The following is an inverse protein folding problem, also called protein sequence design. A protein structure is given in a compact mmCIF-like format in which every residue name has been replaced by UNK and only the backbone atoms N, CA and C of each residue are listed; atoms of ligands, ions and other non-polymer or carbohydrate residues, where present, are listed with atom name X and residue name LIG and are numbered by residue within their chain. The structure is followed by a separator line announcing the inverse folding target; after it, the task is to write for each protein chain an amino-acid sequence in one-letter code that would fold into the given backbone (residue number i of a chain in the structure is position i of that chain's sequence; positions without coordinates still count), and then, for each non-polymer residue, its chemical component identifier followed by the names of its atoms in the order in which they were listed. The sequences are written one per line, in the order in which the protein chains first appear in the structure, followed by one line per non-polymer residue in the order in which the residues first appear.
data_IF_766646814929
#
_entry.id   IF_766646814929
#
_cell.length_a   1.000
_cell.length_b   1.000
_cell.length_c   1.000
_cell.angle_alpha   90.00
_cell.angle_beta   90.00
_cell.angle_gamma   90.00
#
_symmetry.space_group_name_H-M   'P 1'
#
loop_
_entity.id
_entity.type
_entity.pdbx_description
1 polymer ?
#
# COMPACT_ATOMS: atom_id res chain seq x y z
N UNK A 1 -10.10 -11.26 -16.41
CA UNK A 1 -8.85 -10.06 -16.19
C UNK A 1 -8.23 -10.50 -15.23
N UNK A 2 -7.05 -10.39 -15.08
CA UNK A 2 -5.96 -10.25 -14.18
C UNK A 2 -6.04 -9.60 -12.98
N UNK A 3 -6.71 -9.54 -11.73
CA UNK A 3 -6.65 -8.38 -10.75
C UNK A 3 -5.48 -7.54 -10.25
N UNK A 4 -5.89 -6.46 -10.49
CA UNK A 4 -4.28 -5.48 -9.87
C UNK A 4 -4.42 -5.38 -8.75
N UNK A 5 -3.24 -5.48 -7.95
CA UNK A 5 -2.89 -4.87 -6.64
C UNK A 5 -2.85 -3.85 -6.13
N UNK A 6 -2.64 -3.13 -4.87
CA UNK A 6 -2.40 -1.95 -4.25
C UNK A 6 -1.41 -2.47 -3.20
N UNK A 7 -0.57 -1.62 -2.92
CA UNK A 7 0.43 -2.05 -1.83
C UNK A 7 0.35 -0.73 -0.85
N UNK A 8 0.03 -1.15 0.59
CA UNK A 8 0.25 0.04 0.94
C UNK A 8 1.72 0.11 1.42
N UNK A 9 2.39 0.96 2.48
CA UNK A 9 3.24 1.17 3.12
C UNK A 9 4.03 0.23 4.02
N UNK A 10 3.43 -0.61 4.81
CA UNK A 10 3.64 -1.70 5.39
C UNK A 10 3.97 -2.95 5.11
N UNK A 11 3.13 -3.01 3.70
CA UNK A 11 3.72 -4.29 2.82
C UNK A 11 5.35 -3.93 2.30
N UNK A 12 5.32 -3.00 1.43
CA UNK A 12 6.49 -2.37 0.95
C UNK A 12 7.83 -2.53 2.31
N UNK A 13 7.77 -1.86 3.16
CA UNK A 13 8.52 -2.10 4.49
C UNK A 13 9.04 -3.06 4.95
N UNK A 14 7.57 -4.30 4.53
CA UNK A 14 8.06 -6.20 5.07
C UNK A 14 8.44 -6.38 3.58
N UNK A 15 8.64 -5.79 2.63
CA UNK A 15 9.43 -6.39 1.45
C UNK A 15 10.67 -5.85 1.23
N UNK A 16 11.28 -4.80 1.91
CA UNK A 16 12.28 -3.93 2.53
C UNK A 16 13.07 -5.17 3.19
N UNK A 17 12.47 -5.31 4.05
CA UNK A 17 12.99 -5.57 5.39
C UNK A 17 13.33 -7.41 5.08
N UNK A 18 12.59 -7.70 3.89
CA UNK A 18 12.81 -9.30 3.56
C UNK A 18 12.54 -10.37 4.85
N UNK A 19 12.08 -10.28 5.43
CA UNK A 19 11.46 -10.66 6.78
C UNK A 19 10.26 -11.71 6.37
N UNK A 20 9.75 -12.59 7.47
CA UNK A 20 8.82 -13.99 7.02
C UNK A 20 7.99 -13.33 6.52
N UNK A 21 7.30 -11.91 6.93
CA UNK A 21 6.16 -11.79 6.10
C UNK A 21 6.50 -11.03 4.76
N UNK A 22 7.25 -10.39 4.59
CA UNK A 22 8.33 -10.09 3.35
C UNK A 22 8.03 -11.18 2.02
N UNK A 23 8.31 -12.34 2.76
CA UNK A 23 9.14 -13.77 2.02
C UNK A 23 7.49 -14.44 1.78
N UNK A 24 6.84 -14.02 2.93
CA UNK A 24 5.24 -14.98 2.19
C UNK A 24 5.19 -13.72 1.31
N UNK A 25 4.96 -12.74 0.95
CA UNK A 25 4.02 -11.58 0.50
C UNK A 25 5.02 -11.94 -0.93
N UNK A 26 6.13 -12.20 -1.16
CA UNK A 26 6.84 -12.04 -2.36
C UNK A 26 6.05 -13.96 -3.23
N UNK A 27 5.97 -15.15 -2.11
CA UNK A 27 5.35 -16.00 -2.72
C UNK A 27 4.04 -15.90 -2.76
N UNK A 28 3.38 -15.31 -2.42
CA UNK A 28 1.79 -14.99 -2.94
C UNK A 28 1.50 -14.06 -4.14
N UNK A 29 1.99 -12.89 -4.10
CA UNK A 29 1.92 -12.00 -4.83
C UNK A 29 3.39 -11.94 -6.00
N UNK A 30 4.26 -12.60 -5.70
CA UNK A 30 5.53 -12.90 -6.82
C UNK A 30 5.57 -11.41 -7.78
N UNK A 31 5.85 -10.27 -6.88
CA UNK A 31 5.74 -8.67 -7.38
C UNK A 31 6.77 -8.10 -8.27
N UNK A 32 7.53 -8.91 -8.25
CA UNK A 32 8.29 -8.42 -9.56
C UNK A 32 8.35 -9.88 -10.97
N UNK A 33 7.39 -10.32 -10.88
CA UNK A 33 7.32 -11.60 -11.93
C UNK A 33 6.01 -11.52 -13.05
N UNK A 34 5.15 -11.26 -12.46
CA UNK A 34 3.76 -10.97 -12.92
C UNK A 34 3.44 -9.82 -13.58
N UNK A 35 2.28 -10.04 -14.30
CA UNK A 35 1.77 -8.83 -15.49
C UNK A 35 0.25 -8.89 -15.02
N UNK A 36 -0.93 -7.71 -14.46
CA UNK A 36 -0.03 -6.65 -14.16
C UNK A 36 0.93 -6.81 -12.63
N UNK A 37 1.87 -5.94 -12.94
CA UNK A 37 3.03 -5.96 -12.06
C UNK A 37 1.92 -5.22 -10.72
N UNK A 38 2.00 -5.18 -9.48
CA UNK A 38 1.45 -4.54 -7.97
C UNK A 38 2.04 -3.04 -8.52
N UNK A 39 1.16 -2.55 -7.85
CA UNK A 39 0.80 -0.68 -8.17
C UNK A 39 1.79 -0.32 -6.25
N UNK A 40 1.95 0.88 -6.22
CA UNK A 40 1.92 1.50 -4.65
C UNK A 40 1.41 2.74 -5.05
N UNK A 41 0.96 3.71 -4.10
CA UNK A 41 1.10 5.39 -4.46
C UNK A 41 1.87 6.19 -4.00
N UNK A 42 2.42 6.86 -4.79
CA UNK A 42 3.12 7.80 -4.04
C UNK A 42 3.44 9.07 -3.24
N UNK A 43 2.25 8.51 -2.31
CA UNK A 43 2.59 8.75 -1.01
C UNK A 43 3.19 7.81 0.02
N UNK A 44 2.81 6.49 -0.37
CA UNK A 44 3.28 5.08 -0.15
C UNK A 44 5.31 5.52 0.15
N UNK A 45 5.88 5.90 -1.06
CA UNK A 45 6.80 6.30 -1.28
C UNK A 45 7.07 7.40 -0.58
N UNK A 46 6.81 8.30 -0.05
CA UNK A 46 7.22 9.52 1.00
C UNK A 46 7.24 8.53 2.18
N UNK A 47 6.17 7.92 2.52
CA UNK A 47 6.56 7.66 4.11
C UNK A 47 7.83 6.83 3.69
N UNK A 48 7.74 5.54 3.04
CA UNK A 48 8.75 4.50 2.53
C UNK A 48 10.22 5.13 3.21
N UNK A 49 10.34 6.22 2.14
CA UNK A 49 11.49 7.05 2.28
C UNK A 49 11.97 7.88 3.74
N UNK A 50 10.91 8.14 4.07
CA UNK A 50 10.83 8.85 5.43
C UNK A 50 11.24 7.91 6.70
N UNK A 51 10.75 6.31 6.28
CA UNK A 51 11.21 5.90 7.40
C UNK A 51 11.97 5.11 7.34
N UNK A 52 13.03 5.42 6.09
CA UNK A 52 14.56 4.65 5.84
C UNK A 52 15.53 5.47 6.91
N UNK A 53 14.65 7.02 6.88
CA UNK A 53 15.59 8.12 7.28
C UNK A 53 15.41 7.84 8.91
N UNK A 54 14.55 8.06 9.35
CA UNK A 54 13.91 7.48 10.91
C UNK A 54 14.41 6.61 11.53
N UNK A 55 14.71 5.58 10.78
CA UNK A 55 15.45 4.10 10.98
C UNK A 55 16.57 4.14 11.14
N UNK A 56 17.13 4.75 10.19
CA UNK A 56 18.81 4.45 10.03
C UNK A 56 19.02 3.86 8.88
N UNK A 57 18.10 3.40 7.77
CA UNK A 57 17.90 1.67 7.12
C UNK A 57 19.53 2.01 6.51
N UNK A 58 20.48 0.87 6.42
CA UNK A 58 21.81 0.76 6.12
C UNK A 58 21.96 0.64 4.49
N UNK A 59 22.94 0.55 4.15
CA UNK A 59 22.83 0.60 2.47
C UNK A 59 22.00 -0.88 1.70
N UNK A 60 22.02 -1.99 2.73
CA UNK A 60 21.31 -3.18 1.63
C UNK A 60 20.15 -2.80 1.45
N UNK A 61 19.31 -2.54 2.89
CA UNK A 61 17.80 -2.08 2.92
C UNK A 61 17.63 -0.67 1.83
N UNK A 62 18.31 0.11 1.84
CA UNK A 62 18.17 1.46 1.01
C UNK A 62 18.30 0.78 -0.68
N UNK A 63 18.69 -0.08 -0.74
CA UNK A 63 19.37 -0.73 -2.01
C UNK A 63 18.04 -1.75 -2.40
N UNK A 64 17.41 -1.82 -1.77
CA UNK A 64 16.00 -3.34 -1.60
C UNK A 64 14.59 -1.98 -1.87
N UNK A 65 14.79 -1.10 -1.14
CA UNK A 65 13.74 0.26 -1.40
C UNK A 65 13.76 0.41 -2.67
N UNK A 66 15.12 1.29 -3.25
CA UNK A 66 14.87 1.71 -4.25
C UNK A 66 14.75 0.88 -5.39
N UNK A 67 15.28 -0.62 -5.51
CA UNK A 67 14.70 -1.50 -5.98
C UNK A 67 13.41 -2.16 -6.57
N UNK A 68 12.37 -2.13 -4.90
CA UNK A 68 11.36 -2.32 -4.85
C UNK A 68 10.36 -0.81 -5.84
N UNK A 69 10.70 0.19 -5.22
CA UNK A 69 10.05 1.64 -6.09
C UNK A 69 10.41 1.49 -7.51
N UNK A 70 11.31 0.88 -7.95
CA UNK A 70 11.81 1.20 -9.41
C UNK A 70 10.88 0.00 -10.53
N UNK A 71 10.63 -1.54 -9.80
CA UNK A 71 10.24 -2.36 -10.24
C UNK A 71 8.34 -2.51 -10.32
N UNK A 72 8.10 -1.47 -9.29
CA UNK A 72 6.54 -1.65 -8.85
C UNK A 72 5.83 -0.57 -9.62
N UNK A 73 5.27 -1.00 -9.96
CA UNK A 73 4.05 0.35 -11.10
C UNK A 73 3.90 1.88 -9.48
N UNK A 74 3.97 3.06 -9.79
CA UNK A 74 3.57 4.14 -9.61
C UNK A 74 2.35 4.80 -9.90
N UNK A 75 1.69 4.58 -8.64
CA UNK A 75 0.34 5.19 -8.93
C UNK A 75 0.38 7.24 -8.05
N UNK A 76 0.20 7.98 -9.11
CA UNK A 76 0.21 9.37 -8.34
C UNK A 76 -1.43 9.98 -7.80
N UNK A 77 -1.56 10.78 -7.01
CA UNK A 77 -2.59 11.41 -6.35
C UNK A 77 -2.95 13.04 -7.16
N UNK A 78 -2.24 13.41 -8.24
CA UNK A 78 -2.92 14.56 -8.42
C UNK A 78 -3.61 14.39 -9.95
N UNK A 79 -4.42 13.20 -9.77
CA UNK A 79 -5.51 12.79 -10.66
C UNK A 79 -6.84 13.30 -10.24
N UNK A 80 -7.59 14.46 -10.83
CA UNK A 80 -8.81 15.02 -10.11
C UNK A 80 -10.12 14.03 -10.03
N UNK A 81 -9.67 12.76 -10.28
CA UNK A 81 -11.09 11.54 -9.90
C UNK A 81 -10.09 11.24 -8.40
N UNK A 82 -8.97 11.21 -8.16
CA UNK A 82 -8.38 10.65 -6.95
C UNK A 82 -8.41 11.89 -5.63
N UNK A 83 -8.40 13.23 -6.47
CA UNK A 83 -9.08 14.42 -5.33
C UNK A 83 -10.60 14.25 -5.12
N UNK A 84 -11.43 13.81 -5.80
CA UNK A 84 -12.86 13.59 -6.14
C UNK A 84 -13.09 12.07 -4.53
N UNK A 85 -12.58 11.36 -5.11
CA UNK A 85 -12.26 10.06 -4.05
C UNK A 85 -11.77 10.22 -2.79
N UNK A 86 -10.16 11.21 -2.58
CA UNK A 86 -10.68 11.57 -1.46
C UNK A 86 -11.72 11.98 -0.56
N UNK A 87 -11.84 13.29 -1.01
CA UNK A 87 -12.88 13.64 -0.22
C UNK A 87 -14.60 13.08 0.10
N UNK A 88 -15.12 12.33 -1.09
CA UNK A 88 -15.73 11.25 -0.50
C UNK A 88 -15.81 10.00 0.54
N UNK A 89 -14.22 9.76 0.57
CA UNK A 89 -13.55 8.91 1.66
C UNK A 89 -14.13 9.49 3.03
N UNK A 90 -13.05 10.65 2.96
CA UNK A 90 -13.12 11.84 4.09
C UNK A 90 -14.35 12.10 4.81
N UNK A 91 -15.47 12.19 3.96
CA UNK A 91 -16.56 12.84 4.59
C UNK A 91 -17.83 11.64 4.79
N UNK A 92 -17.34 10.32 4.25
CA UNK A 92 -18.02 9.12 4.47
C UNK A 92 -17.31 8.82 5.80
N UNK A 93 -16.08 8.91 6.13
CA UNK A 93 -15.45 8.61 7.77
C UNK A 93 -15.34 9.76 8.99
N UNK A 94 -15.28 10.75 8.63
CA UNK A 94 -15.77 11.84 9.25
C UNK A 94 -17.48 11.98 9.92
N UNK A 95 -18.25 11.56 8.99
CA UNK A 95 -19.93 11.39 9.09
C UNK A 95 -20.10 10.59 10.25
N UNK A 96 -19.03 9.33 10.19
CA UNK A 96 -18.88 8.02 11.46
C UNK A 96 -18.34 8.08 12.41
N UNK A 97 -17.52 9.22 12.62
CA UNK A 97 -16.46 9.61 13.39
C UNK A 97 -15.32 8.78 13.53
N UNK A 98 -14.86 8.00 12.23
CA UNK A 98 -13.84 7.25 12.51
C UNK A 98 -13.02 7.60 12.01
N UNK A 99 -10.97 7.93 12.31
CA UNK A 99 -10.41 8.46 12.72
C UNK A 99 -9.66 7.29 11.39
N UNK A 100 -9.30 8.34 10.69
CA UNK A 100 -8.33 7.47 9.02
C UNK A 100 -7.00 8.29 9.23
N UNK A 101 -5.78 7.80 9.11
CA UNK A 101 -4.79 8.61 8.62
C UNK A 101 -5.06 9.32 7.43
N UNK A 102 -4.59 10.30 7.45
CA UNK A 102 -4.65 11.23 5.89
C UNK A 102 -3.84 10.67 5.04
N UNK A 103 -2.32 9.71 5.09
CA UNK A 103 -1.46 9.07 3.78
C UNK A 103 -2.42 8.03 3.68
N UNK A 104 -3.33 7.17 4.74
CA UNK A 104 -4.11 6.12 4.18
C UNK A 104 -5.32 6.63 3.72
N UNK A 105 -5.90 7.35 3.89
CA UNK A 105 -6.77 8.24 2.95
C UNK A 105 -6.42 8.31 1.11
N UNK A 106 -5.25 8.80 1.31
CA UNK A 106 -4.96 9.07 -0.12
C UNK A 106 -4.35 7.54 -0.71
N UNK A 107 -3.47 6.63 0.38
CA UNK A 107 -3.68 5.21 -0.58
C UNK A 107 -5.00 4.25 -0.82
N UNK A 108 -6.27 4.91 0.12
CA UNK A 108 -7.28 4.29 -0.47
C UNK A 108 -7.92 4.76 -1.77
N UNK A 109 -8.08 6.14 -1.63
CA UNK A 109 -8.45 7.07 -2.58
C UNK A 109 -7.86 6.73 -4.15
N UNK A 110 -6.47 6.59 -4.08
CA UNK A 110 -6.05 6.07 -5.31
C UNK A 110 -6.28 4.24 -5.41
N UNK A 111 -6.58 3.43 -4.68
CA UNK A 111 -6.48 2.23 -4.56
C UNK A 111 -8.12 1.78 -5.42
N UNK A 112 -9.26 3.68 -4.55
CA UNK A 112 -10.38 3.34 -5.28
C UNK A 112 -10.62 3.42 -6.78
N UNK A 113 -10.17 4.29 -6.95
CA UNK A 113 -9.93 4.93 -8.45
C UNK A 113 -9.04 3.90 -9.50
N UNK A 114 -7.64 2.96 -9.17
CA UNK A 114 -7.83 2.32 -9.98
C UNK A 114 -8.05 1.27 -10.15
N UNK A 115 -9.45 0.92 -9.51
CA UNK A 115 -10.03 -0.39 -9.03
C UNK A 115 -9.21 -1.56 -8.80
N UNK A 116 -8.37 -1.01 -7.33
CA UNK A 116 -7.06 -2.21 -7.01
C UNK A 116 -7.52 -2.92 -5.96
N UNK A 117 -7.14 -4.43 -5.71
CA UNK A 117 -7.44 -4.44 -4.55
C UNK A 117 -6.03 -4.19 -3.48
N UNK A 118 -5.95 -3.59 -2.27
CA UNK A 118 -5.83 -3.35 -1.31
C UNK A 118 -5.10 -4.46 -0.38
N UNK A 119 -3.30 -4.38 -0.67
CA UNK A 119 -2.73 -5.44 0.05
C UNK A 119 -2.17 -4.67 1.31
N UNK A 120 -2.78 -5.32 2.44
CA UNK A 120 -2.02 -4.67 3.80
C UNK A 120 -2.02 -5.51 5.34
N UNK A 121 -1.20 -5.39 5.88
CA UNK A 121 -1.05 -5.74 7.48
C UNK A 121 -1.85 -5.27 8.24
N UNK A 122 -2.18 -3.86 8.13
CA UNK A 122 -3.05 -2.65 9.07
C UNK A 122 -4.94 -2.73 8.84
N UNK A 123 -5.17 -2.92 10.10
CA UNK A 123 -6.83 -2.79 10.05
C UNK A 123 -7.80 -1.46 9.79
N UNK A 124 -6.59 -0.50 9.16
CA UNK A 124 -7.23 0.91 8.95
C UNK A 124 -8.24 1.05 7.74
N UNK A 125 -8.14 0.25 7.30
CA UNK A 125 -9.15 -0.24 5.79
C UNK A 125 -10.41 -0.30 5.96
N UNK A 126 -10.43 -1.31 7.01
CA UNK A 126 -11.05 -2.58 7.43
C UNK A 126 -13.08 -1.56 7.30
N UNK A 127 -13.02 -0.37 7.24
CA UNK A 127 -14.22 0.31 7.35
C UNK A 127 -14.90 0.36 5.84
N UNK A 128 -13.66 0.53 5.21
CA UNK A 128 -13.87 0.73 3.44
C UNK A 128 -14.64 -0.30 2.67
N UNK A 129 -14.34 -1.83 3.67
CA UNK A 129 -14.71 -2.74 3.01
C UNK A 129 -16.15 -2.89 3.05
N UNK A 130 -17.14 -3.74 2.53
CA UNK A 130 -16.77 -3.74 0.89
C UNK A 130 -17.15 -2.51 0.08
N UNK A 131 -17.60 -1.39 0.50
CA UNK A 131 -18.39 -0.81 0.08
C UNK A 131 -17.66 0.48 -1.04
N UNK A 132 -16.07 0.57 -0.55
CA UNK A 132 -15.44 1.12 -1.25
C UNK A 132 -14.11 0.54 -1.79
N UNK A 133 -13.71 0.01 -1.36
CA UNK A 133 -12.18 -0.93 -1.85
C UNK A 133 -12.29 -2.37 -1.29
N UNK A 134 -11.87 -3.39 -1.66
CA UNK A 134 -11.63 -4.18 -1.54
C UNK A 134 -10.20 -4.66 -0.91
N UNK A 135 -10.26 -5.37 0.29
CA UNK A 135 -9.05 -5.58 1.17
C UNK A 135 -8.40 -7.13 0.88
N UNK A 136 -7.03 -7.47 1.18
CA UNK A 136 -6.75 -8.30 1.36
C UNK A 136 -5.54 -8.42 2.41
N UNK A 137 -6.17 -9.14 3.78
CA UNK A 137 -5.41 -8.74 4.73
C UNK A 137 -4.08 -9.72 4.54
N UNK A 138 -2.66 -9.39 5.13
CA UNK A 138 -1.96 -10.38 5.29
C UNK A 138 -1.63 -10.04 6.87
N UNK A 139 -1.56 -11.69 6.98
CA UNK A 139 -1.16 -12.00 8.42
C UNK A 139 0.28 -12.38 8.92
N UNK A 140 0.74 -11.61 9.67
CA UNK A 140 2.22 -11.53 9.75
C UNK A 140 2.48 -13.20 10.28
N UNK A 141 3.79 -13.11 9.39
CA UNK A 141 4.19 -15.01 9.44
C UNK A 141 4.95 -14.98 11.23
N UNK A 142 4.40 -15.75 11.58
CA UNK A 142 4.89 -16.09 12.97
C UNK A 142 6.17 -16.85 12.49
N UNK A 143 6.82 -16.16 13.18
CA UNK A 143 8.54 -17.35 13.41
C UNK A 143 7.84 -18.67 13.75
N UNK A 144 8.44 -19.55 13.10
CA UNK A 144 8.09 -21.14 13.33
C UNK A 144 9.72 -21.41 14.70
#
# INVERSE_FOLDING_TARGET
MSELYLFDTNILVHLVRDDATGQQIRARYQPFSYDPQPRFCSVTEGELRSLALQFSWGKHKLNQMEFALAHLGRLTIEDAEVMKAYAMLDAYAQARGIKMGKNDLWIAAVTFVADARLVTTDKDFDHLEPGFIHVDKIKYATLS
#
